data_IF_739049607740
#
_entry.id   IF_739049607740
#
_cell.length_a   1.000
_cell.length_b   1.000
_cell.length_c   1.000
_cell.angle_alpha   90.00
_cell.angle_beta   90.00
_cell.angle_gamma   90.00
#
_symmetry.space_group_name_H-M   'P 1'
#
loop_
_entity.id
_entity.type
_entity.pdbx_description
1 polymer ?
#
# COMPACT_ATOMS: atom_id res chain seq x y z
N UNK A 1 -6.13 6.66 2.57
CA UNK A 1 -5.00 6.96 3.15
C UNK A 1 -3.93 7.26 1.68
N UNK A 2 -3.51 8.87 1.95
CA UNK A 2 -2.26 9.05 0.30
C UNK A 2 -0.78 7.72 0.39
N UNK A 3 -0.65 7.07 -0.43
CA UNK A 3 0.26 6.20 -0.50
C UNK A 3 0.57 6.52 -1.92
N UNK A 4 1.95 6.56 -2.14
CA UNK A 4 3.03 5.85 -3.46
C UNK A 4 4.21 4.86 -3.34
N UNK A 5 3.77 3.58 -3.91
CA UNK A 5 4.58 2.69 -4.42
C UNK A 5 6.21 2.35 -5.83
N UNK A 6 6.77 2.73 -5.05
CA UNK A 6 8.15 2.55 -6.00
C UNK A 6 8.65 1.00 -6.06
N UNK A 7 7.98 0.16 -7.26
CA UNK A 7 9.02 -0.83 -7.21
C UNK A 7 9.61 -0.86 -8.74
N UNK A 8 9.76 -2.38 -9.25
CA UNK A 8 10.52 -2.83 -10.21
C UNK A 8 9.20 -3.92 -10.64
N UNK A 9 9.39 -3.91 -12.23
CA UNK A 9 8.31 -4.77 -12.80
C UNK A 9 9.28 -5.13 -14.29
N UNK A 10 8.87 -6.32 -14.64
CA UNK A 10 9.35 -6.69 -16.23
C UNK A 10 8.12 -6.88 -16.83
N UNK A 11 8.20 -5.45 -17.93
CA UNK A 11 7.36 -5.39 -18.64
C UNK A 11 8.30 -5.59 -20.76
N UNK A 12 7.86 -6.77 -21.14
CA UNK A 12 8.44 -6.93 -22.33
C UNK A 12 9.83 -7.09 -22.46
N UNK A 13 9.58 -8.10 -21.40
CA UNK A 13 11.26 -8.08 -21.36
C UNK A 13 12.32 -7.29 -20.69
N UNK A 14 11.90 -6.30 -20.06
CA UNK A 14 12.76 -5.18 -19.92
C UNK A 14 12.27 -4.63 -17.94
N UNK A 15 13.32 -4.90 -17.64
CA UNK A 15 13.15 -4.17 -15.82
C UNK A 15 13.01 -2.34 -16.08
N UNK A 16 11.60 -2.13 -15.54
CA UNK A 16 11.19 -0.92 -15.60
C UNK A 16 10.95 -0.85 -14.06
N UNK A 17 10.76 0.94 -13.75
CA UNK A 17 10.83 0.76 -12.36
C UNK A 17 8.64 1.30 -12.81
N UNK A 18 8.29 0.98 -11.71
CA UNK A 18 7.09 1.30 -11.51
C UNK A 18 6.31 2.41 -10.61
N UNK A 19 5.27 3.18 -10.23
CA UNK A 19 4.91 4.20 -9.72
C UNK A 19 3.63 3.65 -9.12
N UNK A 20 2.99 3.08 -8.64
CA UNK A 20 1.53 2.86 -7.86
C UNK A 20 1.13 4.18 -6.96
N UNK A 21 0.16 4.88 -7.35
CA UNK A 21 -0.70 5.53 -5.88
C UNK A 21 -1.71 5.26 -5.58
N UNK A 22 -2.58 5.67 -4.21
CA UNK A 22 -3.64 5.84 -3.70
C UNK A 22 -4.03 6.97 -2.71
N UNK A 23 -4.97 7.75 -2.92
CA UNK A 23 -5.46 8.41 -2.01
C UNK A 23 -4.85 10.36 -2.44
N UNK A 24 -4.41 10.10 -3.61
CA UNK A 24 -3.39 11.39 -4.68
C UNK A 24 -4.60 11.72 -5.51
N UNK A 25 -4.61 12.58 -6.14
CA UNK A 25 -4.98 12.99 -7.63
C UNK A 25 -4.54 12.81 -8.53
N UNK A 26 -4.91 12.77 -9.62
CA UNK A 26 -4.01 12.46 -10.56
C UNK A 26 -3.60 13.40 -11.14
N UNK A 27 -4.53 14.69 -11.27
CA UNK A 27 -4.02 15.93 -11.42
C UNK A 27 -2.56 16.06 -10.81
N UNK A 28 -2.35 16.03 -9.37
CA UNK A 28 -1.41 15.99 -8.46
C UNK A 28 -0.10 15.09 -8.90
N UNK A 29 -0.51 14.14 -8.93
CA UNK A 29 0.99 13.33 -9.47
C UNK A 29 1.52 13.80 -10.76
N UNK A 30 0.54 13.97 -12.31
CA UNK A 30 0.76 14.22 -13.36
C UNK A 30 1.48 15.53 -13.30
N UNK A 31 1.32 16.79 -12.72
CA UNK A 31 2.02 17.71 -12.22
C UNK A 31 3.31 17.82 -11.97
N UNK A 32 3.40 16.93 -10.64
CA UNK A 32 4.83 16.71 -10.39
C UNK A 32 5.48 15.68 -11.29
N UNK A 33 4.88 14.95 -11.81
CA UNK A 33 5.59 13.74 -13.29
C UNK A 33 6.26 15.35 -14.41
N UNK A 34 5.28 15.95 -14.67
CA UNK A 34 5.38 16.58 -16.26
C UNK A 34 6.85 18.02 -15.55
N UNK A 35 6.72 18.50 -14.30
CA UNK A 35 7.70 19.25 -13.93
C UNK A 35 8.97 18.52 -13.45
N UNK A 36 9.35 17.17 -13.56
CA UNK A 36 10.62 16.32 -12.72
C UNK A 36 11.04 16.27 -13.91
N UNK A 37 10.31 15.98 -15.17
CA UNK A 37 11.00 15.60 -16.39
C UNK A 37 11.51 14.10 -16.96
N UNK A 38 10.80 13.52 -16.14
CA UNK A 38 10.68 12.33 -15.98
C UNK A 38 10.03 11.59 -17.47
N UNK A 39 10.86 10.84 -18.07
CA UNK A 39 9.87 9.81 -19.21
C UNK A 39 9.43 9.06 -18.61
N UNK A 40 7.66 8.77 -18.53
CA UNK A 40 6.94 8.04 -18.32
C UNK A 40 6.01 7.79 -19.28
N UNK A 41 5.35 6.54 -18.93
CA UNK A 41 3.92 5.88 -19.55
C UNK A 41 3.56 5.76 -18.34
N UNK A 42 1.80 6.25 -18.68
CA UNK A 42 0.86 6.07 -17.65
C UNK A 42 -0.31 5.26 -17.90
N UNK A 43 -0.91 4.48 -17.22
CA UNK A 43 -2.04 3.10 -17.87
C UNK A 43 -2.95 3.54 -16.44
N UNK A 44 -3.88 4.01 -16.30
CA UNK A 44 -4.57 4.76 -14.91
C UNK A 44 -3.56 4.94 -14.14
N UNK A 45 -3.74 4.37 -12.92
CA UNK A 45 -2.60 4.64 -12.23
C UNK A 45 -1.13 4.34 -11.88
N UNK A 46 -0.92 3.42 -12.61
CA UNK A 46 0.11 2.85 -12.79
C UNK A 46 1.19 3.72 -13.63
N UNK A 47 2.16 3.91 -13.43
CA UNK A 47 3.30 4.89 -13.97
C UNK A 47 4.34 4.24 -14.42
N UNK A 48 4.97 4.01 -15.63
CA UNK A 48 6.00 3.76 -15.47
C UNK A 48 7.02 4.67 -16.05
N UNK A 49 8.17 4.61 -15.01
CA UNK A 49 9.46 5.05 -15.34
C UNK A 49 10.54 4.72 -16.45
N UNK A 50 10.79 5.05 -16.98
CA UNK A 50 12.07 4.71 -17.81
C UNK A 50 13.21 5.60 -17.35
N UNK A 51 13.88 4.64 -17.67
CA UNK A 51 16.35 4.92 -17.55
C UNK A 51 16.40 5.32 -15.79
N UNK A 52 15.33 5.70 -14.86
CA UNK A 52 15.85 6.26 -13.34
C UNK A 52 15.71 5.18 -12.17
N UNK A 53 16.64 4.84 -11.27
CA UNK A 53 16.58 4.20 -10.59
C UNK A 53 15.61 4.85 -9.45
N UNK A 54 14.93 3.89 -8.47
CA UNK A 54 13.79 4.24 -7.53
C UNK A 54 14.28 5.18 -6.41
N UNK A 55 15.40 5.45 -6.03
CA UNK A 55 15.84 6.67 -5.18
C UNK A 55 15.80 7.65 -5.41
N UNK A 56 15.81 7.76 -6.89
CA UNK A 56 15.83 9.35 -7.85
C UNK A 56 14.26 9.62 -7.62
N UNK A 57 13.94 8.33 -8.43
CA UNK A 57 12.68 9.37 -8.32
C UNK A 57 11.70 9.57 -7.12
N UNK A 58 12.42 8.66 -5.30
CA UNK A 58 12.27 9.20 -4.25
C UNK A 58 12.24 10.31 -3.68
N UNK A 59 13.13 10.56 -4.45
CA UNK A 59 13.74 12.29 -3.90
C UNK A 59 13.46 13.30 -4.71
N UNK A 60 12.98 12.85 -6.42
CA UNK A 60 11.92 14.09 -6.72
C UNK A 60 10.70 13.86 -6.22
N UNK A 61 9.85 13.28 -5.71
CA UNK A 61 8.46 13.45 -5.28
C UNK A 61 8.76 13.88 -3.87
N UNK A 62 9.41 13.87 -3.27
CA UNK A 62 9.98 14.72 -1.93
C UNK A 62 10.25 16.21 -2.29
N UNK A 63 11.18 16.73 -2.61
CA UNK A 63 11.69 17.89 -3.93
C UNK A 63 10.02 18.51 -4.34
N UNK A 64 9.46 17.40 -4.66
CA UNK A 64 8.05 17.78 -4.89
C UNK A 64 6.88 18.29 -4.20
N UNK A 65 7.28 18.21 -3.12
CA UNK A 65 6.23 18.23 -1.93
C UNK A 65 5.41 17.23 -0.92
N UNK A 66 5.95 15.69 -1.91
CA UNK A 66 5.59 14.43 -1.20
C UNK A 66 6.13 13.83 -0.13
N UNK A 67 5.13 13.99 1.14
CA UNK A 67 5.49 13.42 2.31
C UNK A 67 6.50 12.30 2.44
N UNK A 68 7.63 12.17 2.93
CA UNK A 68 8.42 10.87 2.85
C UNK A 68 7.69 9.31 3.47
N UNK A 69 6.79 10.03 4.34
CA UNK A 69 6.41 8.83 5.09
C UNK A 69 5.09 8.20 4.31
N UNK A 70 5.02 9.05 3.32
CA UNK A 70 3.64 8.52 2.19
C UNK A 70 4.27 7.98 1.16
N UNK A 71 5.43 7.58 0.93
CA UNK A 71 6.68 6.95 -0.37
C UNK A 71 7.22 5.75 0.60
N UNK A 72 6.40 4.29 -0.40
CA UNK A 72 7.55 3.07 -0.20
C UNK A 72 8.57 3.23 -0.77
N UNK A 73 9.32 2.57 -0.77
CA UNK A 73 10.36 2.17 -2.19
C UNK A 73 10.59 0.58 -2.00
N UNK A 74 10.43 -0.25 -2.63
CA UNK A 74 10.85 -1.80 -2.56
C UNK A 74 12.31 -2.24 -2.01
N UNK A 75 12.27 -2.62 -1.30
CA UNK A 75 13.74 -2.73 -0.91
C UNK A 75 14.33 -2.49 -0.08
N UNK A 76 13.94 -1.17 0.07
CA UNK A 76 14.54 0.08 1.39
C UNK A 76 14.08 -0.79 2.59
N UNK A 77 14.92 -0.27 3.58
CA UNK A 77 14.95 -0.46 4.81
C UNK A 77 13.42 0.41 5.24
N UNK A 78 12.34 -0.20 5.40
CA UNK A 78 11.64 0.84 6.30
C UNK A 78 11.20 1.27 7.55
N UNK A 79 11.08 2.71 7.73
CA UNK A 79 10.96 2.81 9.27
C UNK A 79 9.42 2.71 9.70
N UNK A 80 9.37 1.53 10.02
CA UNK A 80 7.51 1.52 9.78
C UNK A 80 7.17 2.08 11.11
N UNK A 81 8.03 2.70 11.86
CA UNK A 81 7.41 3.33 13.36
C UNK A 81 5.75 4.80 13.02
N UNK A 82 6.10 5.28 11.39
CA UNK A 82 5.25 6.17 11.17
C UNK A 82 4.36 5.81 10.44
N UNK A 83 4.37 4.39 9.56
CA UNK A 83 2.72 4.27 8.76
C UNK A 83 2.04 2.75 9.85
N UNK A 84 2.78 3.00 10.53
CA UNK A 84 2.23 1.65 12.00
C UNK A 84 1.01 3.42 12.74
N UNK A 85 1.32 4.08 12.80
CA UNK A 85 0.56 5.69 13.07
C UNK A 85 -0.36 5.54 12.49
N UNK A 86 -0.72 5.20 11.38
CA UNK A 86 -1.81 5.64 10.31
C UNK A 86 -2.64 4.27 9.97
N UNK A 87 -1.75 3.18 10.55
CA UNK A 87 -2.63 2.16 10.13
C UNK A 87 -3.53 1.61 11.56
N UNK A 88 -4.57 2.27 11.95
CA UNK A 88 -5.27 2.14 12.74
C UNK A 88 -6.38 1.04 12.83
N UNK A 89 -5.93 -0.31 13.23
CA UNK A 89 -6.96 -1.40 13.26
C UNK A 89 -7.12 -0.41 14.74
N UNK A 90 -8.43 -0.67 14.91
CA UNK A 90 -9.31 0.44 16.20
C UNK A 90 -9.01 -1.36 17.22
N UNK A 91 -8.67 -1.15 18.23
CA UNK A 91 -8.90 -2.12 19.36
C UNK A 91 -9.75 -3.07 19.84
N UNK A 92 -10.55 -2.65 18.93
CA UNK A 92 -11.83 -3.84 19.33
C UNK A 92 -12.38 -4.09 17.57
N UNK A 93 -12.28 -4.03 17.15
CA UNK A 93 -12.61 -4.13 15.65
C UNK A 93 -12.42 -6.00 15.56
N UNK A 94 -13.87 -6.78 14.97
CA UNK A 94 -13.94 -8.22 14.78
C UNK A 94 -13.40 -8.01 13.53
N UNK A 95 -12.33 -8.46 12.97
CA UNK A 95 -12.15 -8.81 11.57
C UNK A 95 -13.61 -9.95 11.35
N UNK A 96 -14.02 -10.31 9.85
CA UNK A 96 -14.67 -10.63 9.39
C UNK A 96 -14.55 -10.47 7.55
N UNK A 97 -14.49 -11.90 6.97
CA UNK A 97 -14.05 -12.21 5.94
C UNK A 97 -15.52 -11.88 4.89
N UNK A 98 -14.67 -10.89 3.78
CA UNK A 98 -15.81 -10.74 2.87
C UNK A 98 -16.38 -11.64 2.28
N UNK A 99 -15.85 -12.81 1.72
CA UNK A 99 -16.14 -14.37 1.19
C UNK A 99 -17.30 -14.78 2.01
N UNK A 100 -17.13 -15.44 3.21
CA UNK A 100 -18.32 -16.01 3.78
C UNK A 100 -18.92 -15.79 5.00
N UNK A 101 -18.14 -14.23 5.31
CA UNK A 101 -19.03 -14.23 6.71
C UNK A 101 -18.59 -14.16 7.81
N UNK A 102 -17.08 -15.17 7.96
CA UNK A 102 -16.72 -16.50 8.60
C UNK A 102 -15.52 -15.32 9.55
N UNK A 103 -15.59 -15.44 10.62
CA UNK A 103 -14.54 -14.68 11.93
C UNK A 103 -13.55 -15.23 12.44
N UNK A 104 -13.61 -16.68 11.19
CA UNK A 104 -12.33 -17.75 11.42
C UNK A 104 -10.98 -17.05 10.96
N UNK A 105 -10.50 -15.94 11.34
CA UNK A 105 -9.31 -14.64 10.65
C UNK A 105 -8.35 -14.96 11.26
N UNK A 106 -7.02 -15.49 10.34
CA UNK A 106 -5.66 -15.03 11.31
C UNK A 106 -5.04 -14.54 9.87
N UNK A 107 -3.49 -14.11 10.58
CA UNK A 107 -2.27 -13.47 10.06
C UNK A 107 -1.82 -15.18 9.12
N UNK A 108 -1.53 -14.99 7.65
CA UNK A 108 -1.02 -15.71 6.88
C UNK A 108 0.28 -16.51 7.38
N UNK A 109 1.24 -15.62 7.87
CA UNK A 109 2.52 -15.98 9.02
C UNK A 109 2.78 -14.91 9.94
N UNK A 110 3.76 -15.34 10.89
CA UNK A 110 4.18 -13.89 12.01
C UNK A 110 4.73 -13.35 11.05
N UNK A 111 5.10 -13.33 10.06
CA UNK A 111 5.70 -12.44 9.51
C UNK A 111 4.99 -11.61 8.86
N UNK A 112 3.73 -11.27 8.64
CA UNK A 112 2.58 -11.19 7.99
C UNK A 112 2.20 -9.91 8.86
N UNK A 113 2.67 -8.62 8.20
CA UNK A 113 2.15 -7.47 8.44
C UNK A 113 3.53 -6.72 9.31
N UNK A 114 4.56 -7.95 9.64
CA UNK A 114 6.03 -6.72 10.01
C UNK A 114 6.82 -7.36 9.15
N UNK A 115 7.23 -8.29 8.59
CA UNK A 115 8.34 -8.37 7.09
C UNK A 115 7.87 -8.37 5.78
N UNK A 116 6.71 -9.01 5.69
CA UNK A 116 5.67 -8.88 4.36
C UNK A 116 4.68 -8.04 4.47
N UNK A 117 3.56 -7.74 3.69
CA UNK A 117 2.40 -7.00 3.42
C UNK A 117 1.59 -7.84 4.71
N UNK A 118 0.35 -7.13 5.23
CA UNK A 118 -0.70 -7.97 5.84
C UNK A 118 -1.35 -8.50 5.02
N UNK A 119 -1.60 -9.68 5.30
CA UNK A 119 -2.22 -11.14 4.51
C UNK A 119 -2.52 -12.13 5.80
N UNK A 120 -4.22 -11.83 5.51
CA UNK A 120 -5.00 -12.56 6.23
C UNK A 120 -5.28 -13.53 5.79
N UNK A 121 -5.61 -14.77 6.61
CA UNK A 121 -6.52 -16.10 5.65
C UNK A 121 -7.58 -16.01 6.22
N UNK A 122 -9.11 -16.46 5.70
CA UNK A 122 -9.86 -17.13 6.59
C UNK A 122 -9.92 -18.70 6.30
N UNK A 123 -9.63 -19.51 7.38
CA UNK A 123 -9.59 -20.38 7.74
C UNK A 123 -10.79 -21.23 6.80
N UNK A 124 -11.91 -21.08 6.99
CA UNK A 124 -13.45 -21.65 6.38
C UNK A 124 -13.46 -21.65 5.28
N UNK A 125 -12.95 -20.63 4.55
CA UNK A 125 -12.86 -20.67 2.95
C UNK A 125 -12.12 -20.51 1.90
N UNK A 126 -10.95 -20.25 2.39
CA UNK A 126 -9.18 -20.36 1.93
C UNK A 126 -9.12 -19.06 1.78
N UNK A 127 -10.08 -17.74 1.99
CA UNK A 127 -9.71 -16.51 1.12
C UNK A 127 -8.55 -15.87 1.82
N UNK A 128 -7.61 -15.35 0.76
CA UNK A 128 -6.56 -14.82 1.55
C UNK A 128 -6.05 -12.94 0.62
N UNK A 129 -6.17 -12.20 1.77
CA UNK A 129 -6.00 -10.58 1.32
C UNK A 129 -5.79 -9.75 2.23
N UNK A 130 -5.53 -8.85 2.32
CA UNK A 130 -5.18 -7.36 2.93
C UNK A 130 -6.77 -7.16 3.37
N UNK A 131 -8.09 -7.23 2.73
CA UNK A 131 -9.17 -6.83 2.90
C UNK A 131 -9.80 -7.84 3.70
N UNK A 132 -10.30 -7.20 4.95
CA UNK A 132 -11.34 -8.02 5.51
C UNK A 132 -12.04 -6.82 6.03
N UNK A 133 -13.23 -7.14 6.66
CA UNK A 133 -14.42 -6.16 7.28
C UNK A 133 -14.45 -6.45 8.60
N UNK A 134 -13.77 -4.75 8.93
CA UNK A 134 -14.05 -4.49 10.38
C UNK A 134 -15.61 -4.13 10.83
N UNK A 135 -15.89 -5.28 11.98
CA UNK A 135 -17.08 -5.02 12.72
C UNK A 135 -16.86 -4.25 14.33
N UNK A 136 -17.60 -3.16 14.41
CA UNK A 136 -17.58 -2.83 15.69
C UNK A 136 -18.55 -3.93 16.30
N UNK A 137 -18.01 -4.16 17.58
CA UNK A 137 -19.36 -4.48 18.83
C UNK A 137 -20.13 -3.34 19.60
N UNK A 138 -21.08 -3.53 19.39
CA UNK A 138 -22.05 -2.45 20.10
C UNK A 138 -21.67 -3.51 21.75
N UNK A 139 -21.13 -3.04 22.53
CA UNK A 139 -21.13 -3.20 23.59
C UNK A 139 -22.27 -2.90 24.73
N UNK A 140 -23.61 -3.14 24.44
CA UNK A 140 -24.76 -3.03 25.50
C UNK A 140 -24.55 -3.93 26.33
N UNK A 141 -23.99 -3.62 27.20
CA UNK A 141 -24.75 -3.98 28.64
C UNK A 141 -25.77 -3.93 29.18
N UNK A 142 -26.65 -4.88 28.86
CA UNK A 142 -27.88 -4.75 29.78
C UNK A 142 -28.09 -6.37 30.47
N UNK A 143 -27.42 -6.26 31.71
CA UNK A 143 -28.27 -7.14 32.63
C UNK A 143 -27.72 -6.45 33.97
#
# INVERSE_FOLDING_TARGET
>A
MKLIFIGREEIDGKRVVILEYSGFDDEQIESILKKSGLRYDKKGRLIIVSGKSKNKIKNILVKSGINPEDIIVEGEFLSFKHIFKRISIGRSARLICPRCGSRNVRKISFLSGWLTPLQLICEDCGYIGAAFLEVEENVNNRT
#
